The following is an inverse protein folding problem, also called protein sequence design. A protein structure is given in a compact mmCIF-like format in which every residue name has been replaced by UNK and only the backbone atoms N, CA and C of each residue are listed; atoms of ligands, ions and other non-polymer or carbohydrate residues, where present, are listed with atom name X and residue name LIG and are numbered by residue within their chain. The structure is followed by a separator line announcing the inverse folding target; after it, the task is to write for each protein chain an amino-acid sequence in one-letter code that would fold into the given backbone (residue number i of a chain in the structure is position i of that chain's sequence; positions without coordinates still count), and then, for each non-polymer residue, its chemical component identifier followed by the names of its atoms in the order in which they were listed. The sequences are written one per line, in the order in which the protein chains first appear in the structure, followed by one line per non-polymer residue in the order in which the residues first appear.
data_IF_483793342384
#
_entry.id   IF_483793342384
#
_cell.length_a   1.000
_cell.length_b   1.000
_cell.length_c   1.000
_cell.angle_alpha   90.00
_cell.angle_beta   90.00
_cell.angle_gamma   90.00
#
_symmetry.space_group_name_H-M   'P 1'
#
loop_
_entity.id
_entity.type
_entity.pdbx_description
1 polymer ?
#
# COMPACT_ATOMS: atom_id res chain seq x y z
N UNK A 1 -16.83 -14.85 -28.95
CA UNK A 1 -16.35 -14.44 -27.11
C UNK A 1 -15.89 -13.03 -27.80
N UNK A 2 -16.69 -11.71 -27.88
CA UNK A 2 -15.79 -10.56 -28.06
C UNK A 2 -15.01 -9.73 -27.47
N UNK A 3 -14.41 -9.44 -27.36
CA UNK A 3 -12.77 -8.70 -27.08
C UNK A 3 -13.07 -7.23 -26.51
N UNK A 4 -13.28 -6.85 -25.34
CA UNK A 4 -13.99 -5.53 -24.81
C UNK A 4 -13.47 -4.39 -25.12
N UNK A 5 -11.60 -4.51 -25.51
CA UNK A 5 -10.90 -3.32 -25.27
C UNK A 5 -10.93 -1.85 -26.33
N UNK A 6 -11.54 -2.07 -27.26
CA UNK A 6 -11.70 -1.19 -28.41
C UNK A 6 -12.10 0.61 -27.67
N UNK A 7 -11.04 1.26 -27.80
CA UNK A 7 -11.53 2.94 -28.02
C UNK A 7 -11.01 3.92 -26.68
N UNK A 8 -10.87 3.28 -25.36
CA UNK A 8 -10.41 4.45 -24.56
C UNK A 8 -9.23 4.70 -25.35
N UNK A 9 -9.10 6.07 -26.18
CA UNK A 9 -8.02 6.81 -25.99
C UNK A 9 -7.76 7.50 -24.82
N UNK A 10 -6.19 7.09 -24.51
CA UNK A 10 -5.59 7.66 -23.16
C UNK A 10 -5.34 8.95 -22.96
N UNK A 11 -6.65 9.65 -21.85
CA UNK A 11 -6.97 10.99 -21.47
C UNK A 11 -5.60 11.97 -21.56
N UNK A 12 -5.73 13.22 -22.17
CA UNK A 12 -4.46 13.90 -21.81
C UNK A 12 -3.75 14.05 -20.16
N UNK A 13 -2.69 14.34 -20.24
CA UNK A 13 -1.64 14.24 -18.98
C UNK A 13 -2.67 15.69 -18.19
N UNK A 14 -2.92 15.91 -17.05
CA UNK A 14 -3.77 16.51 -16.07
C UNK A 14 -2.23 17.82 -15.64
N UNK A 15 -0.94 17.67 -16.56
CA UNK A 15 -0.03 18.20 -16.26
C UNK A 15 0.33 19.29 -17.71
N UNK A 16 -0.38 18.65 -18.71
CA UNK A 16 -0.21 19.70 -20.10
C UNK A 16 -0.63 20.90 -19.97
N UNK A 17 -0.11 21.89 -19.99
CA UNK A 17 -0.41 23.43 -20.32
C UNK A 17 -1.04 23.41 -21.51
N UNK A 18 -2.30 23.89 -21.56
CA UNK A 18 -2.85 24.22 -23.09
C UNK A 18 -2.11 25.35 -23.86
N UNK A 19 -1.86 25.17 -24.96
CA UNK A 19 -1.12 25.63 -26.15
C UNK A 19 0.07 25.46 -26.09
N UNK A 20 1.24 24.42 -25.02
CA UNK A 20 2.42 24.41 -25.22
C UNK A 20 2.72 23.87 -26.23
N UNK A 21 3.92 24.07 -26.83
CA UNK A 21 4.42 23.36 -28.48
C UNK A 21 4.61 21.81 -28.04
N UNK A 22 3.98 21.13 -28.92
CA UNK A 22 4.05 19.79 -28.78
C UNK A 22 5.92 19.56 -29.02
N UNK A 23 6.26 19.37 -27.64
CA UNK A 23 7.98 19.21 -27.83
C UNK A 23 7.95 18.11 -28.97
N UNK A 24 8.51 17.82 -29.66
CA UNK A 24 9.16 17.18 -30.72
C UNK A 24 9.55 15.82 -30.27
N UNK A 25 9.22 14.84 -30.80
CA UNK A 25 9.37 13.21 -29.94
C UNK A 25 10.73 13.43 -29.83
N UNK A 26 11.56 13.55 -28.64
CA UNK A 26 13.02 13.29 -28.61
C UNK A 26 12.83 11.62 -28.62
N UNK A 27 13.30 10.85 -30.10
CA UNK A 27 13.49 10.17 -30.26
C UNK A 27 14.19 9.58 -29.40
N UNK A 28 14.63 8.51 -28.31
CA UNK A 28 15.89 7.90 -27.71
C UNK A 28 16.53 7.32 -28.59
N UNK A 29 17.75 8.01 -29.58
CA UNK A 29 18.52 7.72 -30.41
C UNK A 29 19.64 6.95 -29.15
N UNK A 30 19.92 5.54 -29.45
CA UNK A 30 21.36 4.86 -28.63
C UNK A 30 22.27 5.82 -29.33
N UNK A 31 23.81 5.94 -28.98
CA UNK A 31 24.45 6.77 -29.59
C UNK A 31 25.46 5.44 -30.24
N UNK A 32 25.43 4.76 -31.29
CA UNK A 32 26.14 3.82 -32.16
C UNK A 32 27.69 4.46 -32.11
N UNK A 33 27.88 5.48 -31.53
CA UNK A 33 29.49 5.85 -31.45
C UNK A 33 30.66 5.32 -30.86
N UNK A 34 31.34 4.22 -31.61
CA UNK A 34 32.60 3.74 -31.18
C UNK A 34 32.63 2.07 -30.49
N UNK A 35 31.97 1.09 -31.68
CA UNK A 35 32.88 0.06 -32.09
C UNK A 35 32.76 -1.27 -30.88
N UNK A 36 33.13 -0.88 -29.80
CA UNK A 36 33.00 -2.02 -28.80
C UNK A 36 32.60 -2.38 -27.57
N UNK A 37 31.83 -1.56 -27.25
CA UNK A 37 31.01 -1.54 -25.66
C UNK A 37 29.60 -1.83 -26.22
N UNK A 38 29.33 -3.27 -25.77
CA UNK A 38 27.91 -4.13 -25.34
C UNK A 38 26.74 -2.53 -24.91
N UNK A 39 26.29 -2.02 -25.74
CA UNK A 39 25.94 -0.76 -24.91
C UNK A 39 24.22 -1.16 -24.37
N UNK A 40 23.93 -2.28 -24.35
CA UNK A 40 22.79 -2.83 -23.53
C UNK A 40 23.21 -4.41 -23.22
N UNK A 41 23.38 -4.45 -21.81
CA UNK A 41 23.69 -5.77 -21.06
C UNK A 41 22.41 -6.49 -21.14
N UNK A 42 21.59 -7.34 -22.16
CA UNK A 42 20.60 -8.14 -22.45
C UNK A 42 20.90 -8.74 -21.27
N UNK A 43 19.56 -8.91 -19.79
CA UNK A 43 18.73 -9.29 -19.17
C UNK A 43 17.58 -9.93 -18.97
N UNK A 44 17.86 -11.66 -19.25
CA UNK A 44 16.82 -12.20 -19.20
C UNK A 44 16.00 -12.07 -17.69
N UNK A 45 14.54 -11.34 -18.30
CA UNK A 45 13.92 -11.25 -16.89
C UNK A 45 12.86 -12.28 -16.88
N UNK A 46 12.91 -13.55 -16.09
CA UNK A 46 12.05 -13.99 -15.69
C UNK A 46 10.32 -13.87 -15.61
N UNK A 47 9.53 -14.50 -16.02
CA UNK A 47 8.28 -13.86 -15.53
C UNK A 47 7.81 -14.78 -14.63
N UNK A 48 7.49 -14.36 -13.18
CA UNK A 48 7.34 -15.34 -12.41
C UNK A 48 5.70 -14.86 -11.94
N UNK A 49 4.66 -14.35 -12.82
CA UNK A 49 3.37 -13.90 -13.08
C UNK A 49 3.15 -15.42 -12.23
N UNK A 50 2.66 -16.57 -12.70
CA UNK A 50 2.42 -18.17 -12.31
C UNK A 50 2.62 -18.49 -11.28
N UNK A 51 3.46 -18.02 -10.20
CA UNK A 51 4.28 -18.14 -8.48
C UNK A 51 3.39 -16.92 -8.03
N UNK A 52 2.26 -16.34 -7.96
CA UNK A 52 1.29 -14.76 -7.20
C UNK A 52 0.81 -15.71 -6.12
N UNK A 53 0.29 -16.53 -6.12
CA UNK A 53 -0.26 -17.50 -4.82
C UNK A 53 0.74 -17.47 -4.26
N UNK A 54 2.09 -17.57 -4.64
CA UNK A 54 2.91 -18.10 -3.60
C UNK A 54 4.54 -17.01 -3.35
N UNK A 55 4.14 -16.13 -4.41
CA UNK A 55 5.31 -15.00 -3.79
C UNK A 55 4.78 -13.69 -2.97
N UNK A 56 3.19 -13.66 -3.50
CA UNK A 56 2.58 -12.46 -2.92
C UNK A 56 1.67 -13.46 -1.63
N UNK A 57 2.67 -13.19 -0.57
CA UNK A 57 2.65 -13.10 1.17
C UNK A 57 1.12 -12.13 0.85
N UNK A 58 -0.68 -12.72 1.42
CA UNK A 58 -1.40 -11.60 1.71
C UNK A 58 -1.20 -11.03 2.93
N UNK A 59 -0.64 -9.90 2.92
CA UNK A 59 -0.27 -9.04 4.21
C UNK A 59 0.81 -9.73 4.49
N UNK A 60 2.48 -9.48 4.13
CA UNK A 60 3.40 -9.76 5.00
C UNK A 60 3.38 -8.95 6.02
N UNK A 61 3.59 -8.59 7.63
CA UNK A 61 3.22 -8.01 8.54
C UNK A 61 2.23 -7.46 8.81
N UNK A 62 1.02 -7.96 8.65
CA UNK A 62 -0.13 -8.22 9.45
C UNK A 62 -0.42 -8.55 10.42
N UNK A 63 1.15 -8.71 11.29
CA UNK A 63 0.86 -9.25 12.61
C UNK A 63 1.40 -8.00 13.42
N UNK A 64 0.41 -7.40 14.29
CA UNK A 64 0.72 -6.33 15.32
C UNK A 64 0.60 -6.79 17.25
N UNK A 65 1.38 -6.44 17.80
CA UNK A 65 1.31 -6.47 18.96
C UNK A 65 0.15 -5.57 20.10
N UNK A 66 -0.58 -6.30 20.88
CA UNK A 66 -1.65 -5.89 21.41
C UNK A 66 -0.81 -5.13 22.59
N UNK A 67 -1.58 -4.04 22.85
CA UNK A 67 -0.48 -2.97 23.90
C UNK A 67 -1.11 -3.19 25.07
N UNK A 68 -2.19 -4.05 25.45
CA UNK A 68 -2.44 -5.08 26.49
C UNK A 68 -1.54 -6.10 27.31
N UNK A 69 -1.91 -7.06 25.83
CA UNK A 69 -1.53 -8.72 26.83
C UNK A 69 -0.64 -9.07 25.78
N UNK A 70 0.54 -7.57 25.11
CA UNK A 70 1.64 -8.14 24.73
C UNK A 70 1.59 -8.92 23.75
N UNK A 71 0.78 -9.40 22.91
CA UNK A 71 0.83 -10.74 21.91
C UNK A 71 0.57 -10.15 21.05
N UNK A 72 1.42 -11.33 20.02
CA UNK A 72 1.34 -10.78 18.28
C UNK A 72 0.34 -11.52 18.17
N UNK A 73 -0.72 -10.80 17.32
CA UNK A 73 -1.90 -11.11 16.93
C UNK A 73 -1.85 -10.06 15.36
N UNK A 74 -2.95 -11.29 14.31
CA UNK A 74 -3.26 -10.62 13.46
C UNK A 74 -3.90 -9.37 13.42
N UNK A 75 -4.13 -8.11 12.72
CA UNK A 75 -4.50 -7.07 12.41
C UNK A 75 -5.89 -6.79 12.16
N UNK A 76 -6.68 -7.98 12.38
CA UNK A 76 -7.90 -8.47 12.00
C UNK A 76 -8.62 -9.12 13.13
N UNK A 77 -7.65 -9.07 13.98
CA UNK A 77 -7.86 -9.51 15.55
C UNK A 77 -7.90 -8.38 16.32
N UNK A 78 -8.57 -7.50 15.97
CA UNK A 78 -8.63 -6.15 16.80
C UNK A 78 -8.55 -4.98 16.35
N UNK A 79 -8.59 -4.08 17.44
CA UNK A 79 -8.64 -2.49 16.82
C UNK A 79 -8.06 -1.79 17.22
N UNK A 80 -7.72 -0.41 16.66
CA UNK A 80 -7.10 0.57 17.13
C UNK A 80 -8.00 1.82 17.95
N UNK A 81 -7.76 2.02 18.50
CA UNK A 81 -8.17 2.93 19.66
C UNK A 81 -7.30 3.41 21.24
N UNK A 82 -8.30 4.84 21.98
CA UNK A 82 -7.19 5.04 22.95
C UNK A 82 -7.02 6.75 22.85
N UNK A 83 -7.78 7.46 21.75
CA UNK A 83 -8.54 8.67 21.84
C UNK A 83 -10.00 9.00 21.31
N UNK A 84 -10.50 9.39 22.10
CA UNK A 84 -12.24 9.40 22.00
C UNK A 84 -12.53 10.54 20.95
N UNK A 85 -11.69 11.11 20.22
CA UNK A 85 -12.11 12.45 19.36
C UNK A 85 -11.03 12.16 18.11
N UNK A 86 -10.25 11.49 18.13
CA UNK A 86 -9.49 11.02 16.94
C UNK A 86 -10.09 10.07 16.34
N UNK A 87 -10.24 9.90 14.49
CA UNK A 87 -10.17 9.14 13.83
C UNK A 87 -9.55 7.43 14.24
N UNK A 88 -10.44 6.86 13.74
CA UNK A 88 -9.68 5.39 14.03
C UNK A 88 -8.78 5.09 13.73
N UNK A 89 -7.90 5.89 12.48
CA UNK A 89 -6.58 5.70 12.23
C UNK A 89 -5.72 6.63 12.51
N UNK A 90 -5.85 7.45 13.15
CA UNK A 90 -4.87 8.17 14.34
C UNK A 90 -5.09 7.83 15.63
N UNK A 91 -6.11 6.81 16.13
CA UNK A 91 -5.54 5.82 17.56
C UNK A 91 -4.31 5.31 17.43
N UNK A 92 -4.10 6.05 18.97
CA UNK A 92 -2.59 5.39 19.58
C UNK A 92 -2.10 4.02 19.86
N UNK A 93 -3.12 3.29 20.42
CA UNK A 93 -3.42 2.04 20.93
C UNK A 93 -3.75 0.66 19.99
N UNK A 94 -3.43 -0.39 19.73
CA UNK A 94 -4.24 -1.42 19.13
C UNK A 94 -4.45 -2.73 20.47
N UNK A 95 -5.43 -3.03 20.42
CA UNK A 95 -6.11 -3.83 21.45
C UNK A 95 -6.39 -5.08 20.80
N UNK A 96 -6.10 -6.31 20.77
CA UNK A 96 -6.71 -7.74 20.35
C UNK A 96 -8.74 -7.99 20.83
N UNK A 97 -9.12 -8.54 20.40
CA UNK A 97 -10.52 -8.70 20.40
C UNK A 97 -10.83 -9.54 22.26
N UNK A 98 -10.09 -10.45 22.38
CA UNK A 98 -10.08 -10.76 23.86
C UNK A 98 -9.63 -9.47 24.79
N UNK A 99 -8.74 -8.50 24.45
CA UNK A 99 -8.73 -7.01 25.26
C UNK A 99 -9.41 -6.20 25.15
N UNK A 100 -10.47 -5.98 23.80
CA UNK A 100 -10.84 -5.06 23.55
C UNK A 100 -12.48 -4.98 24.05
N UNK A 101 -12.72 -6.28 24.77
CA UNK A 101 -14.04 -7.00 25.20
C UNK A 101 -13.84 -6.90 26.32
N UNK A 102 -12.78 -6.46 27.33
CA UNK A 102 -12.86 -6.09 28.87
C UNK A 102 -13.00 -4.56 28.84
N UNK A 103 -14.26 -4.57 28.78
CA UNK A 103 -15.02 -3.19 29.08
C UNK A 103 -14.29 -1.88 30.06
N UNK A 104 -13.70 -1.04 29.70
CA UNK A 104 -13.48 -0.05 30.30
C UNK A 104 -14.34 0.55 31.20
N UNK A 105 -15.63 0.38 31.07
CA UNK A 105 -16.90 0.70 32.12
C UNK A 105 -16.68 0.06 33.86
N UNK A 106 -16.02 -0.63 33.98
CA UNK A 106 -15.17 -0.58 34.97
C UNK A 106 -14.37 0.60 36.15
N UNK A 107 -13.79 1.52 34.74
CA UNK A 107 -12.64 2.84 35.43
C UNK A 107 -13.67 3.86 35.40
N UNK A 108 -14.42 4.22 34.58
CA UNK A 108 -15.73 5.23 34.93
C UNK A 108 -16.55 5.28 36.07
N UNK A 109 -16.79 4.26 36.51
CA UNK A 109 -17.12 3.88 37.46
C UNK A 109 -16.34 4.61 38.89
N UNK A 110 -15.17 5.00 39.04
CA UNK A 110 -13.97 5.22 40.07
C UNK A 110 -13.53 6.63 39.99
N UNK A 111 -14.23 7.78 38.95
CA UNK A 111 -13.70 8.56 38.95
C UNK A 111 -14.44 9.76 39.21
N UNK A 112 -16.36 9.38 39.93
CA UNK A 112 -16.99 10.31 40.10
C UNK A 112 -17.52 9.99 41.79
N UNK A 113 -16.67 10.20 42.59
CA UNK A 113 -16.71 10.39 44.35
C UNK A 113 -15.46 10.99 44.87
N UNK A 114 -15.29 12.76 44.34
CA UNK A 114 -14.99 13.16 45.74
C UNK A 114 -15.71 14.68 44.97
#
# INVERSE_FOLDING_TARGET
SQNPTKGMQPQRSALRKRGAPRQQRRRIVFSDAAGTAELARRTSVCSYRQMGENLWFIMPGAVVVCDMCEKEVAQSMGSLQGSPNASQFAQSKFLCHDCSGIDVYAMAAAAGHM
#
